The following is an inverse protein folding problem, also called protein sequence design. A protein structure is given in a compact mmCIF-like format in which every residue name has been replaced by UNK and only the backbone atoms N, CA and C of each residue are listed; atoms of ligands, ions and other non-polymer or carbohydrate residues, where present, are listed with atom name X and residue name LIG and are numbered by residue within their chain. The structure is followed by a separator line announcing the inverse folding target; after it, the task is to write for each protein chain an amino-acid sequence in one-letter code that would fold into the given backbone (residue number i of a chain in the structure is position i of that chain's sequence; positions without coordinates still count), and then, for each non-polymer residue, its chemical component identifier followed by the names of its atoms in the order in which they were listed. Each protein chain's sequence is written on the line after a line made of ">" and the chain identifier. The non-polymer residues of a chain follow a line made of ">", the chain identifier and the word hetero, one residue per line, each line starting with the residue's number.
data_IF_546517865383
#
_entry.id   IF_546517865383
#
_cell.length_a   1.000
_cell.length_b   1.000
_cell.length_c   1.000
_cell.angle_alpha   90.00
_cell.angle_beta   90.00
_cell.angle_gamma   90.00
#
_symmetry.space_group_name_H-M   'P 1'
#
loop_
_entity.id
_entity.type
_entity.pdbx_description
1 polymer ?
#
# COMPACT_ATOMS: atom_id res chain seq x y z
N UNK A 1 -16.57 -3.91 4.55
CA UNK A 1 -15.98 -4.99 3.22
C UNK A 1 -14.77 -4.97 3.55
N UNK A 2 -14.38 -6.18 3.41
CA UNK A 2 -12.50 -6.57 2.93
C UNK A 2 -12.06 -6.32 1.91
N UNK A 3 -10.77 -6.03 1.63
CA UNK A 3 -9.92 -5.95 0.76
C UNK A 3 -9.14 -6.78 0.27
N UNK A 4 -8.35 -7.00 -0.64
CA UNK A 4 -7.28 -8.28 -0.87
C UNK A 4 -6.71 -7.72 -2.21
N UNK A 5 -5.27 -8.21 -2.37
CA UNK A 5 -4.73 -8.24 -3.40
C UNK A 5 -4.92 -9.85 -3.67
N UNK A 6 -5.44 -9.75 -5.10
CA UNK A 6 -5.63 -10.95 -6.09
C UNK A 6 -5.01 -11.39 -7.17
N UNK A 7 -3.97 -12.78 -7.28
CA UNK A 7 -3.13 -12.81 -8.07
C UNK A 7 -3.66 -14.29 -9.21
N UNK A 8 -3.72 -13.98 -10.21
CA UNK A 8 -4.74 -15.41 -10.44
C UNK A 8 -5.80 -16.06 -8.90
N UNK A 9 -5.57 -17.21 -8.79
CA UNK A 9 -6.17 -17.97 -7.69
C UNK A 9 -5.72 -17.64 -6.35
N UNK A 10 -4.11 -17.18 -5.93
CA UNK A 10 -3.78 -16.43 -5.06
C UNK A 10 -4.41 -15.51 -4.12
N UNK A 11 -5.11 -15.29 -2.96
CA UNK A 11 -5.51 -14.31 -2.40
C UNK A 11 -4.78 -13.42 -1.24
N UNK A 12 -4.36 -12.29 -1.24
CA UNK A 12 -3.99 -11.62 0.46
C UNK A 12 -5.10 -11.17 0.91
N UNK A 13 -5.42 -11.47 1.94
CA UNK A 13 -6.19 -10.59 2.83
C UNK A 13 -5.61 -9.24 3.72
N UNK A 14 -5.73 -7.95 3.17
CA UNK A 14 -5.69 -6.70 3.71
C UNK A 14 -6.04 -6.21 4.79
N UNK A 15 -7.15 -6.34 4.83
CA UNK A 15 -8.12 -5.52 5.69
C UNK A 15 -9.60 -4.75 5.43
N UNK A 16 -9.65 -3.16 5.70
CA UNK A 16 -10.71 -2.62 5.02
C UNK A 16 -10.45 -1.92 3.94
N UNK A 17 -11.04 -1.11 3.12
CA UNK A 17 -10.73 -0.26 2.35
C UNK A 17 -10.15 0.97 2.27
N UNK A 18 -10.95 1.46 3.95
CA UNK A 18 -10.29 2.96 4.26
C UNK A 18 -8.81 2.83 4.87
N UNK A 19 -8.57 1.51 5.23
CA UNK A 19 -6.73 1.31 6.19
C UNK A 19 -6.19 1.46 4.83
N UNK A 20 -6.59 0.98 3.36
CA UNK A 20 -5.60 0.62 2.30
C UNK A 20 -5.76 2.16 1.58
N UNK A 21 -6.76 2.58 1.67
CA UNK A 21 -6.87 4.00 1.25
C UNK A 21 -5.72 4.81 2.02
N UNK A 22 -6.16 4.77 3.17
CA UNK A 22 -4.64 5.45 3.93
C UNK A 22 -3.36 5.13 3.46
N UNK A 23 -2.87 3.90 2.90
CA UNK A 23 -1.70 3.47 2.60
C UNK A 23 -1.56 4.28 1.31
N UNK A 24 -2.31 4.21 0.44
CA UNK A 24 -1.86 5.26 -0.83
C UNK A 24 -2.15 6.95 -0.51
N UNK A 25 -2.75 7.26 0.24
CA UNK A 25 -2.49 8.44 0.63
C UNK A 25 -1.34 9.19 1.13
N UNK A 26 -1.19 8.09 2.39
CA UNK A 26 0.34 8.66 2.85
C UNK A 26 1.50 8.15 2.16
N UNK A 27 1.66 7.28 0.52
CA UNK A 27 2.42 7.76 -0.07
C UNK A 27 2.27 8.66 -0.89
N UNK A 28 1.12 9.11 -1.35
CA UNK A 28 0.86 10.37 -2.16
C UNK A 28 1.24 11.82 -1.51
N UNK A 29 0.71 11.67 -0.18
CA UNK A 29 0.58 13.33 0.46
C UNK A 29 2.54 13.42 0.68
N UNK A 30 3.21 12.38 0.84
CA UNK A 30 4.98 12.64 1.46
C UNK A 30 5.55 12.65 0.24
N UNK A 31 5.85 11.30 -0.61
CA UNK A 31 6.25 11.25 -1.83
C UNK A 31 6.06 11.33 -3.35
N UNK A 32 4.92 12.12 -3.69
CA UNK A 32 4.25 12.87 -4.51
C UNK A 32 4.67 14.39 -4.72
N UNK A 33 5.45 14.84 -4.91
CA UNK A 33 5.33 16.16 -5.11
C UNK A 33 4.67 17.14 -6.35
N UNK A 34 4.25 16.30 -7.43
CA UNK A 34 3.79 16.75 -8.18
C UNK A 34 2.17 16.29 -8.10
N UNK A 35 1.74 15.20 -7.31
CA UNK A 35 0.53 15.15 -6.97
C UNK A 35 0.27 13.26 -7.25
N UNK A 36 -0.97 12.52 -7.34
CA UNK A 36 -1.42 11.67 -7.58
C UNK A 36 -0.76 11.03 -8.32
N UNK A 37 0.27 9.52 -7.92
CA UNK A 37 0.58 8.78 -9.25
C UNK A 37 1.68 9.42 -10.39
N UNK A 38 2.25 10.66 -10.05
CA UNK A 38 3.11 11.64 -10.95
C UNK A 38 4.77 11.19 -10.70
N UNK A 39 4.87 10.12 -9.57
CA UNK A 39 6.45 9.69 -9.40
C UNK A 39 5.97 8.15 -9.56
N UNK A 40 5.44 7.76 -8.73
CA UNK A 40 4.86 6.12 -8.68
C UNK A 40 3.88 5.65 -9.08
N UNK A 41 3.48 5.39 -10.56
CA UNK A 41 2.20 5.35 -11.49
C UNK A 41 1.54 4.08 -10.95
N UNK A 42 2.85 3.25 -11.14
CA UNK A 42 2.46 1.92 -11.01
C UNK A 42 1.76 1.30 -9.50
N UNK A 43 1.89 2.36 -8.86
CA UNK A 43 0.83 2.02 -7.64
C UNK A 43 0.08 2.58 -7.46
N UNK A 44 -0.03 4.21 -7.80
CA UNK A 44 -0.79 5.05 -7.42
C UNK A 44 -2.29 5.04 -8.73
N UNK A 45 -1.67 5.01 -9.60
CA UNK A 45 -2.69 4.84 -10.65
C UNK A 45 -2.97 3.58 -11.74
N UNK A 46 -2.04 2.64 -11.43
CA UNK A 46 -2.61 1.13 -11.73
C UNK A 46 -3.36 0.28 -10.99
N UNK A 47 -2.14 0.22 -9.69
CA UNK A 47 -2.80 -0.88 -8.98
C UNK A 47 -3.43 -0.48 -8.34
N UNK A 48 -3.86 0.59 -7.65
CA UNK A 48 -4.94 1.45 -6.56
C UNK A 48 -6.14 1.53 -7.19
N UNK A 49 -6.25 1.95 -8.84
CA UNK A 49 -8.12 1.82 -9.55
C UNK A 49 -7.41 0.99 -10.75
N UNK A 50 -7.04 -0.27 -10.92
CA UNK A 50 -7.47 -0.93 -11.72
C UNK A 50 -6.05 -1.93 -11.67
N UNK A 51 -5.24 -2.21 -10.93
CA UNK A 51 -4.16 -3.42 -11.23
C UNK A 51 -3.09 -3.16 -11.92
N UNK A 52 -2.08 -4.67 -11.41
CA UNK A 52 -1.16 -3.88 -12.69
C UNK A 52 -0.47 -5.17 -13.81
N UNK A 53 -0.34 -4.67 -14.77
CA UNK A 53 -0.26 -5.70 -15.43
C UNK A 53 1.21 -6.48 -15.59
N UNK A 54 1.21 -8.04 -15.64
CA UNK A 54 2.39 -8.40 -15.70
C UNK A 54 3.31 -8.42 -16.09
N UNK A 55 3.63 -7.31 -16.90
CA UNK A 55 4.53 -6.41 -17.79
C UNK A 55 5.37 -6.25 -16.87
N UNK A 56 4.22 -5.48 -15.93
CA UNK A 56 5.28 -4.52 -15.33
C UNK A 56 5.28 -4.30 -13.65
N UNK A 57 5.10 -5.82 -13.29
CA UNK A 57 5.15 -6.01 -12.22
C UNK A 57 6.59 -5.96 -11.33
N UNK A 58 7.64 -6.03 -12.32
CA UNK A 58 9.14 -5.77 -12.11
C UNK A 58 9.29 -4.29 -11.72
N UNK A 59 8.60 -3.21 -12.47
CA UNK A 59 8.70 -2.38 -12.21
C UNK A 59 8.12 -1.63 -11.08
N UNK A 60 6.43 -1.95 -10.87
CA UNK A 60 6.31 -1.95 -9.81
C UNK A 60 7.09 -2.16 -8.21
N UNK A 61 7.51 -3.54 -8.21
CA UNK A 61 8.09 -3.53 -7.09
C UNK A 61 9.63 -2.87 -6.82
N UNK A 62 10.61 -2.39 -8.29
CA UNK A 62 10.75 -1.19 -8.06
C UNK A 62 10.28 0.10 -7.13
N UNK A 63 9.02 0.54 -7.60
CA UNK A 63 8.68 1.84 -7.04
C UNK A 63 7.85 1.29 -5.53
N UNK A 64 7.43 -0.30 -5.22
CA UNK A 64 6.99 -0.33 -3.87
C UNK A 64 8.36 -0.14 -3.00
N UNK A 65 9.50 -0.51 -2.89
CA UNK A 65 10.96 -0.64 -2.56
C UNK A 65 11.49 0.97 -2.70
N UNK A 66 11.65 1.78 -3.20
CA UNK A 66 11.33 3.23 -3.01
C UNK A 66 10.83 4.18 -2.10
N UNK A 67 9.66 3.26 -2.52
CA UNK A 67 8.52 4.41 -1.39
C UNK A 67 8.87 3.44 0.55
N UNK A 68 9.02 2.29 0.39
CA UNK A 68 8.92 1.87 1.17
C UNK A 68 10.34 2.31 2.06
N UNK A 69 11.48 2.54 1.48
CA UNK A 69 12.26 3.20 2.21
C UNK A 69 12.22 4.92 2.22
N UNK A 70 11.56 5.36 1.20
CA UNK A 70 11.17 6.82 1.77
C UNK A 70 10.18 7.57 3.04
N UNK A 71 9.35 6.16 2.79
CA UNK A 71 8.15 6.28 4.37
C UNK A 71 9.19 5.95 5.15
N UNK A 72 10.69 5.26 5.21
CA UNK A 72 11.10 4.94 6.50
C UNK A 72 11.44 6.10 7.37
N UNK A 73 11.87 7.17 6.35
CA UNK A 73 12.33 8.63 6.73
C UNK A 73 11.45 9.60 7.77
N UNK A 74 10.06 8.67 8.00
CA UNK A 74 9.36 9.78 8.32
C UNK A 74 8.52 9.09 9.77
N UNK A 75 8.43 10.02 11.28
CA UNK A 75 7.52 8.83 11.94
C UNK A 75 6.06 8.72 12.12
N UNK A 76 5.46 7.62 12.95
CA UNK A 76 4.43 7.55 12.71
C UNK A 76 2.91 8.33 12.55
N UNK A 77 3.76 9.59 13.12
CA UNK A 77 2.53 10.89 13.46
C UNK A 77 2.14 11.44 12.31
N UNK A 78 3.18 11.36 11.37
CA UNK A 78 2.95 11.62 9.88
C UNK A 78 1.69 11.02 8.65
N UNK A 79 1.50 9.95 9.45
CA UNK A 79 0.53 9.01 8.80
C UNK A 79 -0.68 10.14 8.26
N UNK A 80 -0.87 9.65 6.76
CA UNK A 80 -2.30 10.56 6.54
C UNK A 80 -3.50 9.51 6.14
N UNK A 81 -4.68 9.22 6.71
CA UNK A 81 -5.80 8.71 6.89
C UNK A 81 -6.49 8.89 5.62
N UNK A 82 -6.66 10.05 5.21
CA UNK A 82 -7.52 10.38 3.79
C UNK A 82 -6.90 11.49 3.51
N UNK A 83 -6.73 11.56 2.17
CA UNK A 83 -5.79 12.57 1.48
C UNK A 83 -6.73 13.48 1.33
N UNK A 84 -7.94 13.07 0.83
CA UNK A 84 -9.06 14.03 0.51
C UNK A 84 -9.68 15.13 1.74
N UNK A 85 -9.40 14.23 3.01
CA UNK A 85 -10.04 15.08 4.09
C UNK A 85 -8.84 14.86 5.10
N UNK A 86 -8.03 15.61 4.96
CA UNK A 86 -7.10 16.01 5.89
C UNK A 86 -7.15 16.09 7.73
N UNK A 87 -8.38 15.85 8.08
CA UNK A 87 -8.83 16.74 9.65
C UNK A 87 -9.23 15.36 9.82
N UNK A 88 -9.17 13.31 8.80
CA UNK A 88 -9.34 12.95 9.34
C UNK A 88 -8.40 11.91 10.14
N UNK A 89 -8.50 11.31 11.21
CA UNK A 89 -7.50 10.44 11.92
C UNK A 89 -7.88 9.33 11.83
N UNK A 90 -7.11 8.19 11.79
CA UNK A 90 -7.02 6.87 11.93
C UNK A 90 -7.88 6.28 12.99
N UNK A 91 -8.64 5.14 13.16
CA UNK A 91 -9.39 4.96 13.94
C UNK A 91 -9.15 4.62 15.35
N UNK A 92 -8.03 3.62 15.53
CA UNK A 92 -7.18 3.94 16.99
C UNK A 92 -6.79 4.88 17.49
N UNK A 93 -6.25 6.30 16.41
CA UNK A 93 -5.49 7.60 16.83
C UNK A 93 -4.27 7.16 17.04
N UNK A 94 -3.79 7.52 18.29
CA UNK A 94 -2.10 7.33 18.77
C UNK A 94 -1.93 6.13 19.81
N UNK A 95 -3.26 4.75 19.79
CA UNK A 95 -2.87 3.72 20.19
C UNK A 95 -2.45 2.58 19.43
N UNK A 96 -0.55 3.14 19.22
CA UNK A 96 -0.12 2.18 17.74
C UNK A 96 0.76 1.30 19.06
N UNK A 97 1.01 0.14 18.89
CA UNK A 97 2.30 -0.70 18.59
C UNK A 97 3.82 -0.16 18.93
N UNK A 98 4.38 -0.34 19.92
CA UNK A 98 5.93 0.27 19.94
C UNK A 98 6.41 -0.05 18.85
N UNK A 99 6.44 -1.53 18.52
CA UNK A 99 7.11 -1.87 17.50
C UNK A 99 7.24 -1.08 16.08
N UNK A 100 6.10 -0.25 15.99
CA UNK A 100 5.56 0.67 14.49
C UNK A 100 6.77 2.10 15.16
N UNK A 101 7.78 2.25 14.36
CA UNK A 101 9.00 3.13 14.60
C UNK A 101 8.85 4.08 13.20
N UNK A 102 8.18 3.88 11.90
CA UNK A 102 8.29 4.68 11.34
C UNK A 102 6.84 4.51 10.04
N UNK A 103 6.69 4.99 9.23
CA UNK A 103 5.40 4.83 8.12
C UNK A 103 5.89 3.59 7.53
N UNK A 104 7.21 3.20 7.36
CA UNK A 104 7.34 2.01 6.57
C UNK A 104 7.08 0.64 7.21
N UNK A 105 6.90 0.52 8.24
CA UNK A 105 6.15 -0.59 8.93
C UNK A 105 4.74 0.00 10.15
N UNK A 106 4.03 0.68 9.27
CA UNK A 106 2.94 1.68 10.34
C UNK A 106 1.44 0.71 9.65
N UNK A 107 1.77 -0.20 8.61
CA UNK A 107 0.29 -0.78 8.31
C UNK A 107 0.65 -2.16 8.12
N UNK A 108 -0.05 -2.27 9.24
CA UNK A 108 -0.25 -3.65 9.54
C UNK A 108 -1.48 -4.12 9.24
N UNK A 109 -1.73 -5.66 8.49
CA UNK A 109 -2.82 -5.97 7.81
C UNK A 109 -4.09 -6.71 8.88
N UNK A 110 -4.79 -7.02 8.52
CA UNK A 110 -5.69 -7.57 9.56
C UNK A 110 -5.44 -9.38 10.32
N UNK A 111 -4.84 -9.60 9.66
CA UNK A 111 -3.58 -11.23 9.68
C UNK A 111 -1.97 -11.06 10.72
N UNK A 112 -2.21 -9.70 10.86
CA UNK A 112 -0.68 -8.91 11.87
C UNK A 112 0.52 -9.18 10.65
N UNK A 113 0.71 -8.95 9.54
CA UNK A 113 1.74 -8.89 8.81
C UNK A 113 1.59 -6.96 8.23
N UNK A 114 3.14 -7.24 8.04
CA UNK A 114 3.64 -6.10 7.36
C UNK A 114 2.81 -6.21 5.72
N UNK A 115 2.15 -4.70 5.78
CA UNK A 115 1.73 -4.18 4.20
C UNK A 115 2.62 -4.42 3.02
N UNK A 116 3.56 -3.88 3.69
CA UNK A 116 4.83 -3.68 2.34
C UNK A 116 4.92 -5.33 1.85
N UNK A 117 5.52 -6.01 2.92
CA UNK A 117 5.74 -7.27 2.71
C UNK A 117 4.77 -8.08 1.99
N UNK A 118 3.85 -7.67 2.63
CA UNK A 118 2.16 -8.66 1.76
C UNK A 118 2.21 -8.16 0.02
N UNK A 119 2.75 -6.67 -0.05
CA UNK A 119 2.27 -6.56 -1.30
C UNK A 119 3.69 -7.56 -2.35
N UNK A 120 4.71 -6.93 -1.71
CA UNK A 120 5.72 -7.76 -2.46
C UNK A 120 5.68 -8.91 -2.57
N UNK A 121 5.46 -9.95 -1.66
CA UNK A 121 4.71 -11.50 -1.52
C UNK A 121 3.83 -11.29 -3.05
N UNK A 122 2.61 -10.80 -2.66
CA UNK A 122 1.97 -11.06 -4.24
C UNK A 122 2.22 -10.22 -5.44
N UNK A 123 3.23 -9.22 -5.83
CA UNK A 123 3.89 -8.67 -6.78
C UNK A 123 5.09 -10.31 -7.13
N UNK A 124 5.66 -10.77 -6.28
CA UNK A 124 6.55 -11.31 -6.88
C UNK A 124 5.83 -13.37 -7.12
N UNK A 125 4.74 -13.81 -6.71
CA UNK A 125 3.70 -14.42 -7.23
C UNK A 125 2.98 -14.09 -8.61
N UNK A 126 3.32 -12.96 -8.67
CA UNK A 126 2.39 -12.24 -9.55
C UNK A 126 3.79 -12.46 -11.05
N UNK A 127 4.66 -12.25 -10.46
CA UNK A 127 5.71 -12.79 -11.85
C UNK A 127 5.88 -14.32 -12.15
N UNK A 128 5.73 -15.25 -10.81
CA UNK A 128 6.25 -16.81 -11.38
C UNK A 128 4.66 -17.33 -11.88
N UNK A 129 3.73 -16.94 -11.55
CA UNK A 129 2.80 -16.85 -12.05
C UNK A 129 2.02 -16.22 -13.58
N UNK A 130 3.18 -15.41 -14.17
CA UNK A 130 3.18 -14.60 -15.11
C UNK A 130 1.48 -13.84 -15.63
N UNK A 131 1.17 -12.95 -14.11
CA UNK A 131 -0.32 -12.91 -14.20
C UNK A 131 -0.61 -11.29 -13.25
N UNK A 132 -1.40 -10.93 -13.59
CA UNK A 132 -1.68 -9.59 -13.07
C UNK A 132 -2.19 -9.63 -11.91
N UNK A 133 -1.77 -8.20 -10.79
CA UNK A 133 -2.35 -8.02 -9.43
C UNK A 133 -3.20 -7.18 -9.79
N UNK A 134 -4.29 -7.40 -8.78
CA UNK A 134 -5.44 -6.53 -8.41
C UNK A 134 -5.91 -6.50 -7.18
N UNK A 135 -6.65 -5.02 -6.95
CA UNK A 135 -6.99 -5.09 -5.95
C UNK A 135 -8.74 -5.58 -5.50
N UNK A 136 -9.15 -6.50 -5.12
CA UNK A 136 -10.31 -6.84 -5.07
C UNK A 136 -11.77 -6.84 -3.63
N UNK A 137 -12.56 -6.26 -3.51
CA UNK A 137 -13.51 -6.31 -2.37
C UNK A 137 -14.35 -7.41 -2.44
N UNK A 138 -14.49 -8.16 -1.31
CA UNK A 138 -15.46 -9.18 -1.02
C UNK A 138 -15.96 -9.52 0.60
#
# INVERSE_FOLDING_TARGET
>A
MAVYFQVDFNIYRIGHGDFLHSFFSTISYHLESDGWGAKYPLLLNELYFRGINSKDISNAIQEVEEVKEGLKTLPPSEVVWDIEDLDKVPPWGNDISQEITNLSNYFVTSDGRDLFDLLLLALNDAIELESNIEIVSR
#
